data_IF_093476791824
#
_entry.id   IF_093476791824
#
_cell.length_a   1.000
_cell.length_b   1.000
_cell.length_c   1.000
_cell.angle_alpha   90.00
_cell.angle_beta   90.00
_cell.angle_gamma   90.00
#
_symmetry.space_group_name_H-M   'P 1'
#
loop_
_entity.id
_entity.type
_entity.pdbx_description
1 polymer ?
#
# COMPACT_ATOMS: atom_id res chain seq x y z
N UNK A 1 -14.47 30.37 23.59
CA UNK A 1 -15.19 28.58 23.00
C UNK A 1 -13.20 27.83 22.81
N UNK A 2 -12.71 27.46 24.14
CA UNK A 2 -11.34 26.47 24.04
C UNK A 2 -12.15 25.27 23.20
N UNK A 3 -11.25 25.43 21.67
CA UNK A 3 -11.38 24.56 20.80
C UNK A 3 -10.38 23.07 21.59
N UNK A 4 -11.11 21.87 22.01
CA UNK A 4 -9.68 20.96 22.72
C UNK A 4 -9.38 19.87 21.10
N UNK A 5 -8.32 19.26 21.36
CA UNK A 5 -7.76 18.57 20.48
C UNK A 5 -8.84 17.42 20.22
N UNK A 6 -9.42 17.12 20.63
CA UNK A 6 -10.91 15.88 20.40
C UNK A 6 -11.77 16.84 19.69
N UNK A 7 -12.09 18.05 19.40
CA UNK A 7 -12.50 18.52 18.06
C UNK A 7 -12.29 18.82 16.88
N UNK A 8 -10.87 18.71 16.96
CA UNK A 8 -9.85 18.96 15.85
C UNK A 8 -9.70 17.35 15.52
N UNK A 9 -9.57 16.58 15.70
CA UNK A 9 -9.36 14.81 15.64
C UNK A 9 -11.24 14.40 15.14
N UNK A 10 -12.03 15.00 15.45
CA UNK A 10 -13.59 14.69 15.08
C UNK A 10 -13.62 15.76 13.29
N UNK A 11 -13.52 16.92 13.46
CA UNK A 11 -13.48 17.34 11.96
C UNK A 11 -12.34 17.25 11.34
N UNK A 12 -10.98 16.58 11.40
CA UNK A 12 -10.49 16.06 10.47
C UNK A 12 -11.01 14.38 9.55
N UNK A 13 -11.16 14.00 10.85
CA UNK A 13 -12.00 12.36 10.47
C UNK A 13 -13.22 12.49 9.73
N UNK A 14 -14.23 13.65 10.28
CA UNK A 14 -15.21 13.94 9.65
C UNK A 14 -14.59 14.70 7.43
N UNK A 15 -13.99 15.29 7.72
CA UNK A 15 -13.39 15.99 6.55
C UNK A 15 -12.70 14.92 5.73
N UNK A 16 -12.24 14.06 6.42
CA UNK A 16 -11.72 12.74 5.68
C UNK A 16 -12.93 11.69 4.71
N UNK A 17 -13.66 11.56 6.12
CA UNK A 17 -14.83 10.90 5.46
C UNK A 17 -15.74 11.33 4.34
N UNK A 18 -15.50 12.77 4.35
CA UNK A 18 -16.49 13.52 3.72
C UNK A 18 -15.57 13.88 2.01
N UNK A 19 -13.87 14.14 2.08
CA UNK A 19 -13.65 13.45 0.97
C UNK A 19 -13.61 12.64 0.44
N UNK A 20 -13.42 11.57 1.14
CA UNK A 20 -14.19 10.08 0.39
C UNK A 20 -15.16 9.88 0.12
N UNK A 21 -16.29 10.36 0.59
CA UNK A 21 -17.13 10.54 -0.15
C UNK A 21 -17.43 10.98 -1.40
N UNK A 22 -16.92 11.76 -1.82
CA UNK A 22 -16.59 12.29 -2.98
C UNK A 22 -16.14 11.59 -3.96
N UNK A 23 -15.13 10.30 -3.54
CA UNK A 23 -15.06 9.72 -4.54
C UNK A 23 -16.01 8.48 -4.75
N UNK A 24 -16.74 8.17 -4.09
CA UNK A 24 -18.00 7.06 -3.81
C UNK A 24 -16.94 5.42 -3.64
N UNK A 25 -15.91 5.63 -2.50
CA UNK A 25 -14.93 4.65 -2.91
C UNK A 25 -14.83 4.25 -1.52
N UNK A 26 -15.56 5.29 -0.69
CA UNK A 26 -15.38 4.52 1.19
C UNK A 26 -15.81 3.78 1.48
N UNK A 27 -17.45 2.80 0.86
CA UNK A 27 -18.25 1.88 0.96
C UNK A 27 -17.35 0.75 0.51
N UNK A 28 -16.91 0.67 -0.49
CA UNK A 28 -15.66 -0.56 -0.96
C UNK A 28 -14.23 -0.97 0.10
N UNK A 29 -13.95 0.58 0.42
CA UNK A 29 -12.46 0.46 1.42
C UNK A 29 -13.02 -0.14 2.66
N UNK A 30 -14.42 0.52 3.22
CA UNK A 30 -14.61 -0.58 4.96
C UNK A 30 -14.79 -1.74 4.21
N UNK A 31 -15.79 -2.20 2.96
CA UNK A 31 -15.88 -3.93 2.42
C UNK A 31 -14.54 -4.58 2.78
N UNK A 32 -13.79 -3.98 2.78
CA UNK A 32 -12.27 -4.28 2.49
C UNK A 32 -11.47 -4.55 3.83
N UNK A 33 -12.07 -3.82 4.99
CA UNK A 33 -11.46 -3.59 6.01
C UNK A 33 -12.23 -4.98 7.24
N UNK A 34 -14.22 -5.23 6.29
CA UNK A 34 -14.79 -5.91 6.86
C UNK A 34 -14.38 -7.39 7.73
N UNK A 35 -14.66 -7.81 9.14
CA UNK A 35 -13.78 -8.68 10.07
C UNK A 35 -12.76 -8.67 10.34
N UNK A 36 -12.18 -7.56 10.04
CA UNK A 36 -10.22 -7.52 10.39
C UNK A 36 -10.02 -6.55 11.35
N UNK A 37 -10.75 -5.84 12.20
CA UNK A 37 -10.68 -5.17 12.64
C UNK A 37 -12.05 -5.46 13.99
N UNK A 38 -11.83 -4.67 15.41
CA UNK A 38 -13.07 -4.85 16.46
C UNK A 38 -13.32 -3.39 16.84
N UNK A 39 -13.05 -2.87 16.22
CA UNK A 39 -13.02 -1.39 16.66
C UNK A 39 -13.14 -0.06 15.79
N UNK A 40 -13.79 0.42 15.49
CA UNK A 40 -14.33 2.05 14.49
C UNK A 40 -12.63 2.50 14.52
N UNK A 41 -11.72 2.62 15.27
CA UNK A 41 -10.23 3.60 15.17
C UNK A 41 -9.25 2.43 14.13
N UNK A 42 -9.52 1.14 14.48
CA UNK A 42 -8.61 -0.15 13.52
C UNK A 42 -9.14 0.01 12.40
N UNK A 43 -10.68 0.04 12.21
CA UNK A 43 -11.17 0.35 10.55
C UNK A 43 -10.20 1.56 9.65
N UNK A 44 -10.60 2.65 10.40
CA UNK A 44 -9.92 4.00 9.99
C UNK A 44 -8.62 3.58 9.90
N UNK A 45 -7.81 3.32 11.08
CA UNK A 45 -6.42 2.78 10.63
C UNK A 45 -6.00 2.13 9.34
N UNK A 46 -6.66 0.73 9.16
CA UNK A 46 -6.88 -0.05 8.29
C UNK A 46 -6.92 0.94 6.76
N UNK A 47 -8.26 1.07 6.67
CA UNK A 47 -8.38 2.06 5.66
C UNK A 47 -7.46 3.34 4.76
N UNK A 48 -7.08 4.13 5.85
CA UNK A 48 -6.10 4.76 5.73
C UNK A 48 -5.34 4.97 4.60
N UNK A 49 -4.57 3.94 4.33
CA UNK A 49 -3.42 3.26 3.04
C UNK A 49 -4.39 3.72 1.88
N UNK A 50 -5.64 3.02 2.13
CA UNK A 50 -6.58 2.80 0.82
C UNK A 50 -6.94 4.26 0.10
N UNK A 51 -6.92 5.10 1.23
CA UNK A 51 -7.91 6.50 0.99
C UNK A 51 -7.02 7.40 0.67
N UNK A 52 -5.60 7.60 1.35
CA UNK A 52 -4.57 9.02 1.52
C UNK A 52 -4.01 9.09 0.41
N UNK A 53 -3.52 9.97 -0.20
CA UNK A 53 -2.24 10.42 -1.14
C UNK A 53 -0.74 10.42 -0.75
N UNK A 54 -0.99 10.84 0.32
CA UNK A 54 0.00 11.22 1.17
C UNK A 54 1.04 9.81 1.67
N UNK A 55 2.30 9.78 1.50
CA UNK A 55 2.75 7.83 1.48
C UNK A 55 3.50 8.33 2.61
N UNK A 56 3.43 7.09 3.86
CA UNK A 56 4.02 6.67 4.93
C UNK A 56 4.70 5.45 4.61
N UNK A 57 5.56 5.31 4.04
CA UNK A 57 5.93 4.18 3.77
C UNK A 57 7.02 3.06 4.95
N UNK A 58 6.58 1.97 5.39
CA UNK A 58 7.25 2.03 6.51
C UNK A 58 8.70 0.92 5.89
N UNK A 59 9.70 2.39 6.24
CA UNK A 59 11.07 1.18 5.63
C UNK A 59 11.59 0.50 6.51
N UNK A 60 11.54 1.05 8.04
CA UNK A 60 12.53 0.16 8.68
C UNK A 60 11.96 -1.54 8.50
N UNK A 61 10.48 -1.38 9.01
CA UNK A 61 9.56 -2.62 8.06
C UNK A 61 10.49 -3.56 6.82
N UNK A 62 10.02 -2.60 6.13
CA UNK A 62 10.64 -3.21 4.68
C UNK A 62 12.10 -3.62 4.66
N UNK A 63 12.98 -2.79 5.68
CA UNK A 63 14.67 -3.24 5.56
C UNK A 63 14.87 -4.26 6.26
N UNK A 64 13.51 -4.34 7.49
CA UNK A 64 14.07 -6.14 8.07
C UNK A 64 12.96 -7.19 7.16
N UNK A 65 12.34 -7.23 6.48
CA UNK A 65 11.78 -7.63 5.78
C UNK A 65 12.94 -8.44 4.56
N UNK A 66 13.63 -7.50 3.94
CA UNK A 66 15.03 -7.51 3.00
C UNK A 66 15.56 -6.60 3.27
N UNK A 67 16.54 -7.03 3.62
CA UNK A 67 17.80 -6.21 3.78
C UNK A 67 18.93 -5.80 3.05
N UNK A 68 18.98 -6.39 1.99
CA UNK A 68 19.52 -6.25 0.35
C UNK A 68 19.21 -5.08 -0.36
N UNK A 69 19.30 -3.95 -0.62
CA UNK A 69 18.86 -2.74 -1.13
C UNK A 69 18.74 -3.06 -2.85
N UNK A 70 19.80 -3.78 -3.23
CA UNK A 70 19.61 -4.08 -4.56
C UNK A 70 18.38 -5.03 -5.03
N UNK A 71 18.03 -6.06 -4.41
CA UNK A 71 17.30 -6.89 -4.16
C UNK A 71 16.11 -6.35 -4.14
N UNK A 72 15.97 -5.07 -2.77
CA UNK A 72 14.44 -4.54 -2.95
C UNK A 72 14.24 -3.82 -4.19
N UNK A 73 15.31 -3.18 -4.70
CA UNK A 73 15.21 -2.14 -5.72
C UNK A 73 15.08 -2.81 -7.22
N UNK A 74 15.14 -3.85 -7.34
CA UNK A 74 14.85 -5.00 -8.25
C UNK A 74 13.48 -5.35 -8.11
N UNK A 75 12.74 -6.28 -6.76
CA UNK A 75 11.89 -6.03 -7.17
C UNK A 75 10.80 -5.28 -6.95
N UNK A 76 11.03 -3.90 -6.69
CA UNK A 76 9.85 -2.85 -6.84
C UNK A 76 9.87 -2.62 -8.02
N UNK A 77 10.88 -2.34 -8.64
CA UNK A 77 11.08 -2.26 -10.47
C UNK A 77 10.38 -2.63 -11.25
N UNK A 78 10.63 -4.14 -11.08
CA UNK A 78 9.80 -5.17 -11.46
C UNK A 78 8.33 -5.78 -11.36
N UNK A 79 7.98 -5.30 -10.01
CA UNK A 79 6.54 -5.63 -10.18
C UNK A 79 5.81 -4.20 -11.09
N UNK A 80 6.70 -3.02 -10.62
CA UNK A 80 5.82 -1.79 -11.37
C UNK A 80 5.88 -2.71 -12.58
N UNK A 81 6.97 -2.23 -13.57
CA UNK A 81 6.65 -2.72 -14.27
C UNK A 81 6.27 -4.25 -15.60
N UNK A 82 5.92 -4.69 -14.58
CA UNK A 82 4.58 -6.04 -15.03
C UNK A 82 3.20 -5.20 -14.71
N UNK A 83 2.93 -4.70 -13.52
CA UNK A 83 1.83 -3.68 -13.51
C UNK A 83 1.04 -2.61 -14.02
N UNK A 84 2.51 -1.98 -14.95
CA UNK A 84 2.19 -1.17 -15.92
C UNK A 84 1.67 -1.19 -17.23
N UNK A 85 2.31 -2.66 -17.66
CA UNK A 85 1.95 -3.25 -18.51
C UNK A 85 0.78 -4.10 -18.59
N UNK A 86 -0.09 -4.27 -17.21
CA UNK A 86 -1.11 -4.86 -17.04
C UNK A 86 -1.82 -3.82 -17.89
N UNK A 87 -2.78 -4.09 -19.02
CA UNK A 87 -3.99 -3.69 -19.85
C UNK A 87 -5.23 -4.10 -18.75
N UNK A 88 -5.45 -4.83 -18.52
CA UNK A 88 -6.81 -5.33 -17.67
C UNK A 88 -6.51 -5.24 -16.32
N UNK A 89 -7.36 -4.22 -15.69
CA UNK A 89 -6.68 -4.21 -14.03
C UNK A 89 -7.92 -4.83 -13.15
N UNK A 90 -8.16 -6.26 -12.84
CA UNK A 90 -8.78 -7.01 -11.90
C UNK A 90 -7.72 -7.80 -11.33
N UNK A 91 -8.28 -8.41 -10.26
CA UNK A 91 -7.89 -9.04 -9.19
C UNK A 91 -7.16 -9.83 -9.99
N UNK A 92 -7.72 -11.13 -10.55
CA UNK A 92 -6.78 -12.08 -11.19
C UNK A 92 -5.48 -11.33 -12.39
N UNK A 93 -5.83 -10.36 -12.39
CA UNK A 93 -4.54 -9.99 -13.37
C UNK A 93 -3.45 -9.08 -12.53
N UNK A 94 -3.74 -8.57 -11.43
CA UNK A 94 -3.01 -8.41 -10.53
C UNK A 94 -2.19 -9.08 -9.96
N UNK A 95 -2.93 -10.05 -9.47
CA UNK A 95 -2.27 -11.70 -8.61
C UNK A 95 -1.05 -12.08 -9.61
N UNK A 96 -1.67 -12.28 -10.85
CA UNK A 96 -0.57 -12.85 -11.94
C UNK A 96 0.60 -12.23 -12.38
N UNK A 97 0.39 -10.94 -12.46
CA UNK A 97 1.44 -10.20 -12.69
C UNK A 97 2.20 -10.10 -11.13
N UNK A 98 2.02 -10.27 -9.96
CA UNK A 98 2.73 -9.97 -8.59
C UNK A 98 3.76 -11.11 -8.70
N UNK A 99 2.48 -12.88 -9.02
CA UNK A 99 2.93 -14.03 -8.78
C UNK A 99 4.12 -13.88 -9.72
N UNK A 100 4.08 -13.80 -11.04
CA UNK A 100 5.19 -13.53 -11.86
C UNK A 100 6.65 -12.94 -11.93
N UNK A 101 6.55 -11.98 -10.68
CA UNK A 101 8.05 -11.61 -9.98
C UNK A 101 8.15 -12.38 -9.22
N UNK A 102 7.42 -12.31 -7.90
CA UNK A 102 7.46 -13.24 -6.89
C UNK A 102 7.63 -14.83 -6.95
N UNK A 103 7.59 -15.36 -8.20
CA UNK A 103 7.62 -16.88 -8.17
C UNK A 103 9.11 -16.88 -8.70
N UNK A 104 9.45 -16.12 -9.51
CA UNK A 104 10.74 -16.39 -10.18
C UNK A 104 12.23 -16.80 -9.12
N UNK A 105 13.02 -17.76 -9.75
CA UNK A 105 13.85 -17.97 -9.41
C UNK A 105 14.64 -17.34 -8.44
N UNK A 106 15.08 -16.25 -8.91
CA UNK A 106 16.29 -14.95 -7.82
C UNK A 106 14.89 -13.92 -7.01
N UNK A 107 14.06 -14.67 -6.66
CA UNK A 107 12.92 -13.79 -6.15
C UNK A 107 12.54 -13.66 -4.70
N UNK A 108 12.18 -12.82 -4.03
CA UNK A 108 12.12 -13.11 -2.62
C UNK A 108 11.01 -14.16 -2.43
N UNK A 109 10.08 -14.99 -3.09
CA UNK A 109 9.44 -15.84 -2.86
C UNK A 109 8.14 -14.74 -2.68
N UNK A 110 6.65 -15.73 -2.73
CA UNK A 110 5.64 -15.01 -2.54
C UNK A 110 4.87 -13.91 -1.21
N UNK A 111 5.33 -15.03 -0.30
CA UNK A 111 4.86 -14.56 1.16
C UNK A 111 5.97 -13.13 1.89
N UNK A 112 6.98 -13.30 1.25
CA UNK A 112 7.95 -12.36 1.53
C UNK A 112 7.45 -10.51 0.62
N UNK A 113 7.19 -11.15 -0.51
CA UNK A 113 6.67 -9.70 -1.55
C UNK A 113 5.45 -9.66 -1.11
N UNK A 114 4.65 -10.16 -0.56
CA UNK A 114 2.97 -9.98 0.04
C UNK A 114 3.38 -8.90 0.95
N UNK A 115 4.87 -9.35 2.04
CA UNK A 115 5.07 -8.19 3.39
C UNK A 115 5.29 -6.86 2.87
N UNK A 116 6.43 -7.02 1.72
CA UNK A 116 7.26 -5.75 1.36
C UNK A 116 6.35 -5.21 0.26
N UNK A 117 5.26 -5.31 -0.38
CA UNK A 117 3.74 -4.52 -0.83
C UNK A 117 3.06 -4.16 0.32
N UNK A 118 2.46 -4.84 0.98
CA UNK A 118 2.05 -4.26 2.15
C UNK A 118 2.62 -3.03 2.86
N UNK A 119 4.34 -3.07 2.84
CA UNK A 119 5.19 -1.82 3.25
C UNK A 119 4.69 -0.66 2.55
N UNK A 120 4.82 -1.18 1.07
CA UNK A 120 5.03 -0.24 0.18
C UNK A 120 3.51 0.82 -0.27
N UNK A 121 2.78 -0.48 -0.21
CA UNK A 121 1.28 -0.06 -0.60
C UNK A 121 0.34 0.59 0.56
N UNK A 122 0.48 -0.46 1.79
CA UNK A 122 -0.15 0.26 2.86
C UNK A 122 0.26 0.28 4.09
N UNK A 123 1.90 0.66 3.55
CA UNK A 123 2.75 1.49 4.73
C UNK A 123 2.54 0.82 6.24
N UNK A 124 2.64 -0.61 6.29
CA UNK A 124 2.61 -1.66 7.09
C UNK A 124 2.39 -3.14 7.25
N UNK A 125 2.99 -3.61 8.00
CA UNK A 125 2.31 -5.33 7.53
C UNK A 125 1.11 -5.64 7.96
N UNK A 126 -0.10 -4.97 7.23
CA UNK A 126 -1.51 -5.00 7.36
C UNK A 126 -2.28 -6.32 7.09
N UNK A 127 -3.48 -6.20 8.06
CA UNK A 127 -3.67 -7.18 7.73
C UNK A 127 -4.95 -7.99 6.44
N UNK A 128 -4.63 -6.55 5.66
CA UNK A 128 -5.77 -6.56 4.28
C UNK A 128 -5.00 -7.26 3.25
N UNK A 129 -5.76 -8.13 2.48
CA UNK A 129 -5.10 -8.69 1.30
C UNK A 129 -4.15 -8.07 0.11
N UNK A 130 -3.35 -8.28 -0.09
CA UNK A 130 -2.40 -7.12 -0.96
C UNK A 130 -3.00 -7.00 -2.79
N UNK A 131 -3.64 -7.86 -3.09
CA UNK A 131 -3.61 -7.87 -4.38
C UNK A 131 -5.62 -7.50 -4.58
N UNK A 132 -6.44 -7.72 -3.38
CA UNK A 132 -7.69 -6.81 -3.21
C UNK A 132 -7.11 -5.33 -3.42
N UNK A 133 -6.21 -4.86 -2.19
CA UNK A 133 -6.00 -3.44 -1.72
C UNK A 133 -5.22 -2.51 -3.00
N UNK A 134 -4.34 -3.55 -3.71
CA UNK A 134 -3.48 -3.10 -4.90
C UNK A 134 -4.70 -3.08 -6.62
N UNK A 135 -5.88 -3.58 -6.11
CA UNK A 135 -7.26 -3.53 -7.19
C UNK A 135 -7.68 -2.02 -7.04
N UNK A 136 -7.96 -2.41 -5.60
CA UNK A 136 -8.78 -0.85 -5.22
C UNK A 136 -7.98 0.17 -5.57
N UNK A 137 -6.95 0.57 -5.33
CA UNK A 137 -6.47 1.66 -5.22
C UNK A 137 -6.33 2.18 -7.15
N UNK A 138 -6.07 1.00 -7.74
CA UNK A 138 -5.71 1.20 -9.13
C UNK A 138 -4.24 1.19 -9.82
N UNK A 139 -3.96 1.76 -11.12
CA UNK A 139 -3.03 1.20 -11.60
C UNK A 139 -1.95 2.50 -11.01
N UNK A 140 -3.04 3.63 -11.43
CA UNK A 140 -1.79 5.06 -11.24
C UNK A 140 -1.34 5.22 -10.08
N UNK A 141 -2.37 4.68 -8.84
CA UNK A 141 -1.69 5.09 -7.55
C UNK A 141 -0.80 3.66 -7.11
N UNK A 142 -0.87 2.65 -7.29
CA UNK A 142 0.17 2.02 -7.62
C UNK A 142 0.92 2.04 -7.59
N UNK A 143 1.65 2.38 -9.24
CA UNK A 143 2.42 3.05 -9.47
C UNK A 143 3.13 3.92 -9.07
N UNK A 144 2.66 4.79 -8.58
CA UNK A 144 3.08 6.15 -7.71
C UNK A 144 3.77 5.86 -6.38
N UNK A 145 3.04 4.81 -5.71
CA UNK A 145 3.44 4.19 -4.36
C UNK A 145 4.21 3.44 -4.40
N UNK A 146 4.91 2.74 -5.67
CA UNK A 146 5.94 1.62 -5.98
C UNK A 146 7.10 2.67 -6.54
N UNK A 147 6.80 3.40 -7.36
CA UNK A 147 8.37 4.55 -8.04
C UNK A 147 8.63 5.34 -7.06
N UNK A 148 7.69 5.87 -5.74
CA UNK A 148 8.39 6.50 -4.54
C UNK A 148 9.45 5.70 -3.93
N UNK A 149 8.80 4.00 -3.61
CA UNK A 149 9.50 3.67 -2.92
C UNK A 149 11.29 3.21 -3.30
N UNK A 150 10.93 2.76 -4.44
CA UNK A 150 12.16 2.77 -5.38
C UNK A 150 13.12 3.88 -5.59
N UNK A 151 12.57 5.01 -5.71
CA UNK A 151 13.39 6.02 -5.65
C UNK A 151 13.71 6.68 -3.95
N UNK A 152 13.32 6.49 -2.98
CA UNK A 152 13.75 6.26 -1.84
C UNK A 152 15.04 5.56 -1.51
N UNK A 153 14.80 4.20 -1.51
CA UNK A 153 15.76 2.84 -1.81
C UNK A 153 16.89 3.57 -2.29
N UNK A 154 16.79 4.01 -3.78
CA UNK A 154 18.35 4.04 -4.75
C UNK A 154 18.77 5.33 -3.88
N UNK A 155 17.90 6.52 -3.41
CA UNK A 155 18.61 7.70 -2.63
C UNK A 155 19.48 7.51 -1.61
N UNK A 156 18.57 6.29 -0.66
CA UNK A 156 19.08 6.01 0.41
C UNK A 156 20.61 5.36 0.04
N UNK A 157 20.71 4.58 -0.68
CA UNK A 157 21.75 3.96 -1.24
C UNK A 157 22.97 4.35 -1.88
N UNK A 158 22.77 5.52 -2.51
CA UNK A 158 23.46 6.28 -3.26
C UNK A 158 24.16 7.14 -2.31
N UNK A 159 23.94 7.60 -1.18
CA UNK A 159 25.05 7.93 -0.11
C UNK A 159 25.47 7.22 0.56
N UNK A 160 25.79 6.12 0.86
CA UNK A 160 26.74 5.05 1.61
C UNK A 160 27.64 4.54 0.43
#
# INVERSE_FOLDING_TARGET
MQITTVDLEAAFVQAALDALHRDCKLGDAISLAYGKCESTAGVIDLIFPLITKKLRIDYILMYSIESNPRTLLQFLRLIESRLARNENWTAASVEAALRSVADSADSVGWDRAQRLLKCCILFSDSPLEIVESITFLGKHETSSRLRSAARNVELSHLIN
#
